data_IF_417414358156
#
_entry.id   IF_417414358156
#
_cell.length_a   1.000
_cell.length_b   1.000
_cell.length_c   1.000
_cell.angle_alpha   90.00
_cell.angle_beta   90.00
_cell.angle_gamma   90.00
#
_symmetry.space_group_name_H-M   'P 1'
#
loop_
_entity.id
_entity.type
_entity.pdbx_description
1 polymer ?
#
# COMPACT_ATOMS: atom_id res chain seq x y z
N UNK A 1 60.84 15.36 27.95
CA UNK A 1 60.27 16.31 26.87
C UNK A 1 58.79 16.06 28.07
N UNK A 2 58.64 16.89 28.73
CA UNK A 2 57.05 17.35 29.01
C UNK A 2 56.05 17.18 28.06
N UNK A 3 55.27 16.44 28.31
CA UNK A 3 53.76 16.63 27.47
C UNK A 3 53.04 17.30 28.43
N UNK A 4 52.58 18.75 28.17
CA UNK A 4 51.80 19.33 29.21
C UNK A 4 49.99 18.77 28.54
N UNK A 5 50.02 18.05 29.76
CA UNK A 5 48.58 17.99 29.76
C UNK A 5 47.68 19.01 30.22
N UNK A 6 47.05 19.93 29.15
CA UNK A 6 46.76 21.19 28.85
C UNK A 6 45.24 20.54 29.04
N UNK A 7 44.59 21.00 30.45
CA UNK A 7 43.47 20.90 31.31
C UNK A 7 42.42 21.51 30.23
N UNK A 8 42.66 22.48 29.28
CA UNK A 8 41.86 23.24 28.59
C UNK A 8 41.25 22.39 27.10
N UNK A 9 42.24 21.64 27.06
CA UNK A 9 41.39 20.83 25.43
C UNK A 9 40.52 19.26 25.99
N UNK A 10 40.71 19.32 27.03
CA UNK A 10 39.66 18.40 27.52
C UNK A 10 38.12 18.57 27.30
N UNK A 11 37.98 20.33 27.85
CA UNK A 11 36.58 20.20 27.38
C UNK A 11 36.40 20.88 26.12
N UNK A 12 37.20 20.91 25.25
CA UNK A 12 37.07 20.99 24.01
C UNK A 12 36.72 20.04 23.58
N UNK A 13 36.89 18.60 24.13
CA UNK A 13 36.84 17.40 23.25
C UNK A 13 35.11 16.91 23.83
N UNK A 14 34.79 17.07 25.01
CA UNK A 14 33.31 16.92 25.04
C UNK A 14 32.29 17.71 24.62
N UNK A 15 33.16 19.42 24.19
CA UNK A 15 32.13 20.17 23.63
C UNK A 15 31.91 19.82 22.14
N UNK A 16 33.05 19.03 21.67
CA UNK A 16 32.71 18.59 20.10
C UNK A 16 31.76 17.13 19.91
N UNK A 17 31.99 16.25 20.94
CA UNK A 17 31.19 15.00 21.45
C UNK A 17 29.72 15.72 21.57
N UNK A 18 29.50 16.73 22.34
CA UNK A 18 28.01 16.77 22.86
C UNK A 18 27.63 17.41 21.53
N UNK A 19 28.18 18.23 20.47
CA UNK A 19 27.57 18.89 19.27
C UNK A 19 27.56 17.53 18.39
N UNK A 20 28.35 16.97 18.38
CA UNK A 20 27.98 15.89 17.15
C UNK A 20 26.93 14.98 17.74
N UNK A 21 27.01 14.85 19.00
CA UNK A 21 25.98 13.90 19.59
C UNK A 21 24.28 14.80 19.16
N UNK A 22 24.57 16.11 19.40
CA UNK A 22 23.07 17.03 18.87
C UNK A 22 23.03 17.28 17.55
N UNK A 23 24.13 16.90 16.70
CA UNK A 23 23.65 16.70 15.42
C UNK A 23 23.17 15.73 14.74
N UNK A 24 23.06 14.44 15.58
CA UNK A 24 22.80 12.82 15.06
C UNK A 24 21.06 13.23 15.41
N UNK A 25 20.93 13.74 16.87
CA UNK A 25 18.96 13.88 17.11
C UNK A 25 18.56 14.80 15.97
N UNK A 26 18.81 15.46 15.35
CA UNK A 26 18.55 16.12 13.69
C UNK A 26 18.23 15.72 12.82
N UNK A 27 17.98 14.09 13.05
CA UNK A 27 17.23 13.35 11.59
C UNK A 27 15.98 13.84 11.55
N UNK A 28 15.70 14.36 10.55
CA UNK A 28 14.15 14.57 10.21
C UNK A 28 13.67 13.41 10.11
N UNK A 29 12.88 12.78 11.40
CA UNK A 29 11.90 11.67 11.01
C UNK A 29 10.56 12.21 9.77
N UNK A 30 11.23 11.17 8.72
CA UNK A 30 10.48 11.50 7.45
C UNK A 30 9.23 10.88 8.14
N UNK A 31 8.20 11.27 8.71
CA UNK A 31 6.75 10.56 9.37
C UNK A 31 6.67 10.17 7.84
N UNK A 32 5.89 9.04 7.10
CA UNK A 32 5.90 8.67 6.06
C UNK A 32 4.13 9.10 6.36
N UNK A 33 4.01 10.79 6.12
CA UNK A 33 2.86 11.30 5.64
C UNK A 33 1.55 10.02 4.81
N UNK A 34 0.81 9.81 5.14
CA UNK A 34 0.09 9.04 4.18
C UNK A 34 -0.39 10.51 3.65
N UNK A 35 0.11 10.51 2.57
CA UNK A 35 -0.17 11.79 1.38
C UNK A 35 -1.84 11.50 1.19
N UNK A 36 -2.46 12.06 1.57
CA UNK A 36 -3.75 11.78 0.99
C UNK A 36 -3.71 12.19 -0.19
N UNK A 37 -3.71 11.07 -1.08
CA UNK A 37 -3.45 11.95 -2.33
C UNK A 37 -4.77 12.65 -3.18
N UNK A 38 -5.08 13.67 -3.63
CA UNK A 38 -6.26 14.41 -3.53
C UNK A 38 -6.19 14.23 -4.61
N UNK A 39 -7.44 13.90 -5.49
CA UNK A 39 -7.79 13.78 -6.78
C UNK A 39 -8.94 14.51 -7.18
N UNK A 40 -8.84 14.80 -8.61
CA UNK A 40 -10.08 15.48 -9.32
C UNK A 40 -10.62 14.84 -10.10
N UNK A 41 -11.79 13.96 -10.13
CA UNK A 41 -12.18 12.87 -11.38
C UNK A 41 -13.36 13.48 -11.58
N UNK A 42 -14.12 13.26 -12.50
CA UNK A 42 -15.35 13.48 -13.11
C UNK A 42 -15.84 12.63 -14.60
N UNK A 43 -16.26 11.48 -13.75
CA UNK A 43 -17.10 11.16 -14.66
C UNK A 43 -18.08 10.43 -15.23
N UNK A 44 -18.84 10.15 -16.26
CA UNK A 44 -20.76 9.67 -15.90
C UNK A 44 -21.11 8.80 -17.15
N UNK A 45 -21.50 7.69 -16.12
CA UNK A 45 -21.81 6.42 -17.22
C UNK A 45 -20.32 5.59 -17.54
N UNK A 46 -18.97 5.66 -16.72
CA UNK A 46 -18.17 5.35 -17.34
C UNK A 46 -17.68 3.68 -17.01
N UNK A 47 -17.13 2.52 -18.02
CA UNK A 47 -16.50 1.44 -16.96
C UNK A 47 -15.81 1.13 -16.65
N UNK A 48 -15.70 0.36 -15.39
CA UNK A 48 -14.81 0.60 -14.22
C UNK A 48 -13.50 0.32 -14.46
N UNK A 49 -13.29 -0.12 -15.56
CA UNK A 49 -11.88 -0.28 -16.48
C UNK A 49 -11.50 1.65 -16.54
N UNK A 50 -12.15 1.84 -17.39
CA UNK A 50 -11.90 3.47 -17.37
C UNK A 50 -11.23 4.19 -16.49
N UNK A 51 -12.30 4.22 -15.47
CA UNK A 51 -12.12 4.99 -13.86
C UNK A 51 -10.76 4.56 -13.72
N UNK A 52 -10.53 3.32 -13.58
CA UNK A 52 -9.67 2.90 -12.96
C UNK A 52 -8.27 3.49 -13.96
N UNK A 53 -8.31 2.90 -14.99
CA UNK A 53 -6.91 3.96 -15.68
C UNK A 53 -7.08 5.63 -15.71
N UNK A 54 -8.49 5.85 -15.46
CA UNK A 54 -8.24 7.61 -15.17
C UNK A 54 -7.29 7.82 -13.84
N UNK A 55 -7.58 6.98 -12.55
CA UNK A 55 -7.32 7.39 -11.39
C UNK A 55 -5.63 6.57 -11.29
N UNK A 56 -5.52 5.80 -12.14
CA UNK A 56 -4.25 5.31 -12.28
C UNK A 56 -3.31 6.34 -12.99
N UNK A 57 -3.88 6.98 -14.21
CA UNK A 57 -2.81 8.45 -14.43
C UNK A 57 -2.94 9.83 -14.17
N UNK A 58 -3.69 9.67 -12.64
CA UNK A 58 -3.70 11.22 -11.70
C UNK A 58 -2.50 10.77 -10.85
N UNK A 59 -3.19 9.44 -10.04
CA UNK A 59 -2.38 9.43 -9.24
C UNK A 59 -0.72 8.13 -9.28
N UNK A 60 -0.55 7.74 -10.36
CA UNK A 60 0.97 6.96 -10.61
C UNK A 60 0.40 5.51 -9.69
N UNK A 61 -0.38 5.33 -9.36
CA UNK A 61 -1.16 3.80 -8.52
C UNK A 61 -1.19 2.58 -9.66
N UNK A 62 -1.08 1.53 -9.32
CA UNK A 62 -1.33 0.22 -10.60
C UNK A 62 -2.66 -0.51 -10.06
N UNK A 63 -3.55 -0.41 -10.83
CA UNK A 63 -4.59 -1.28 -10.39
C UNK A 63 -4.24 -2.88 -10.62
N UNK A 64 -4.08 -3.78 -9.90
CA UNK A 64 -4.74 -5.78 -10.23
C UNK A 64 -5.92 -5.67 -10.00
N UNK A 65 -6.25 -6.07 -11.04
CA UNK A 65 -7.68 -6.68 -10.94
C UNK A 65 -8.12 -8.21 -11.85
N UNK A 66 -8.86 -8.50 -11.78
CA UNK A 66 -9.10 -10.38 -12.58
C UNK A 66 -10.53 -10.16 -13.70
N UNK A 67 -10.81 -10.53 -14.13
CA UNK A 67 -11.59 -11.16 -15.18
C UNK A 67 -13.58 -10.66 -14.60
N UNK A 68 -13.26 -10.91 -13.69
CA UNK A 68 -14.36 -11.13 -12.90
C UNK A 68 -15.24 -9.53 -12.26
N UNK A 69 -14.27 -8.86 -12.21
CA UNK A 69 -13.95 -7.24 -11.65
C UNK A 69 -14.48 -6.89 -13.33
N UNK A 70 -13.90 -7.20 -14.24
CA UNK A 70 -14.53 -6.87 -15.37
C UNK A 70 -15.69 -7.15 -16.21
N UNK A 71 -16.20 -8.77 -16.45
CA UNK A 71 -17.28 -9.21 -16.39
C UNK A 71 -18.88 -8.87 -15.97
N UNK A 72 -18.51 -7.77 -14.77
CA UNK A 72 -19.44 -7.43 -13.69
C UNK A 72 -20.59 -6.10 -14.79
N UNK A 73 -19.49 -5.67 -15.73
CA UNK A 73 -20.46 -4.40 -17.25
C UNK A 73 -21.00 -3.31 -16.53
N UNK A 74 -19.88 -3.10 -14.88
CA UNK A 74 -20.71 -2.06 -14.08
C UNK A 74 -20.37 -1.10 -14.88
N UNK A 75 -21.28 0.62 -15.00
CA UNK A 75 -20.94 1.66 -15.24
C UNK A 75 -20.62 2.66 -14.34
N UNK A 76 -19.56 3.57 -14.04
CA UNK A 76 -19.69 3.99 -12.82
C UNK A 76 -19.94 5.99 -12.94
N UNK A 77 -20.82 6.36 -11.92
CA UNK A 77 -20.62 8.16 -12.02
C UNK A 77 -19.86 8.59 -10.95
N UNK A 78 -18.88 8.82 -11.25
CA UNK A 78 -18.01 9.50 -9.93
C UNK A 78 -18.09 11.42 -10.41
N UNK A 79 -18.15 12.10 -9.42
CA UNK A 79 -17.91 14.01 -9.50
C UNK A 79 -17.22 14.22 -7.87
N UNK A 80 -16.17 14.33 -8.26
CA UNK A 80 -14.92 14.35 -6.60
C UNK A 80 -14.23 15.56 -7.36
N UNK A 81 -14.12 16.60 -6.54
CA UNK A 81 -12.55 17.54 -6.40
C UNK A 81 -12.15 17.48 -5.50
N UNK A 82 -10.83 17.85 -5.78
CA UNK A 82 -9.89 18.00 -4.76
C UNK A 82 -10.66 17.16 -3.17
N UNK A 83 -10.59 15.49 -3.18
CA UNK A 83 -11.50 14.96 -2.49
C UNK A 83 -9.73 13.65 -2.62
N UNK A 84 -9.75 12.79 -1.32
CA UNK A 84 -8.68 11.87 -1.40
C UNK A 84 -9.11 11.27 -2.16
N UNK A 85 -8.25 9.99 -2.38
CA UNK A 85 -8.09 8.67 -3.01
C UNK A 85 -9.24 7.68 -2.24
N UNK A 86 -9.05 7.42 -0.92
CA UNK A 86 -9.79 6.92 0.25
C UNK A 86 -11.12 7.33 -0.26
N UNK A 87 -11.88 8.41 -0.38
CA UNK A 87 -13.10 8.72 -0.60
C UNK A 87 -13.46 8.19 -2.27
N UNK A 88 -13.06 8.43 -3.16
CA UNK A 88 -12.98 8.01 -4.43
C UNK A 88 -13.60 6.67 -4.32
N UNK A 89 -12.23 5.83 -3.56
CA UNK A 89 -12.49 4.49 -3.50
C UNK A 89 -13.48 3.52 -3.23
N UNK A 90 -13.73 4.27 -2.23
CA UNK A 90 -15.24 3.98 -0.83
C UNK A 90 -16.69 4.29 -2.03
N UNK A 91 -16.63 5.32 -3.16
CA UNK A 91 -17.69 5.58 -3.32
C UNK A 91 -17.43 4.71 -4.46
N UNK A 92 -16.65 3.93 -5.08
CA UNK A 92 -16.62 3.24 -6.30
C UNK A 92 -17.25 1.88 -5.22
N UNK A 93 -16.60 1.25 -4.11
CA UNK A 93 -17.00 0.16 -3.23
C UNK A 93 -18.45 0.58 -3.38
N UNK A 94 -19.01 1.51 -3.48
CA UNK A 94 -20.24 1.49 -2.98
C UNK A 94 -21.66 1.28 -4.10
N UNK A 95 -20.96 2.18 -5.11
CA UNK A 95 -21.44 1.63 -6.15
C UNK A 95 -21.50 0.12 -7.22
N UNK A 96 -20.31 0.39 -6.86
CA UNK A 96 -19.33 -1.14 -7.95
C UNK A 96 -19.40 -2.80 -7.15
N UNK A 97 -19.54 -2.11 -5.63
CA UNK A 97 -19.52 -3.96 -4.84
C UNK A 97 -18.51 -4.23 -4.74
N UNK A 98 -17.01 -3.53 -5.03
CA UNK A 98 -15.73 -3.87 -5.44
C UNK A 98 -14.46 -3.49 -4.13
N UNK A 99 -14.18 -4.76 -3.37
CA UNK A 99 -12.84 -3.98 -2.28
C UNK A 99 -11.71 -3.78 -3.39
N UNK A 100 -11.26 -2.77 -2.39
CA UNK A 100 -9.77 -2.47 -2.41
C UNK A 100 -8.77 -2.48 -1.34
N UNK A 101 -7.32 -3.47 -1.80
CA UNK A 101 -6.78 -3.53 -0.76
C UNK A 101 -5.28 -2.90 -1.28
N UNK A 102 -4.66 -1.57 -0.74
CA UNK A 102 -3.79 -1.14 -1.19
C UNK A 102 -2.06 -1.54 -0.53
N UNK A 103 -1.27 -2.42 -1.54
CA UNK A 103 0.21 -2.76 -0.90
C UNK A 103 1.09 -1.59 -1.33
N UNK A 104 1.71 -0.91 -1.08
CA UNK A 104 2.16 0.24 -1.27
C UNK A 104 1.96 1.12 -2.76
N UNK A 105 2.33 1.11 -4.01
CA UNK A 105 1.94 0.82 -5.08
C UNK A 105 0.86 1.02 -5.87
N UNK A 106 0.34 -0.08 -5.46
CA UNK A 106 -0.59 -1.37 -5.83
C UNK A 106 -1.57 -1.21 -5.44
N UNK A 107 -3.17 -0.92 -6.00
CA UNK A 107 -3.97 -1.55 -5.82
C UNK A 107 -4.81 -2.67 -5.95
N UNK A 108 -5.60 -3.79 -5.22
CA UNK A 108 -5.76 -4.97 -5.45
C UNK A 108 -7.23 -5.21 -5.26
N UNK A 109 -8.06 -5.06 -6.62
CA UNK A 109 -9.02 -5.11 -6.58
C UNK A 109 -10.05 -6.68 -6.73
N UNK A 110 -10.87 -6.88 -5.73
CA UNK A 110 -12.12 -7.69 -5.67
C UNK A 110 -13.30 -7.67 -5.54
N UNK A 111 -14.18 -8.72 -6.02
CA UNK A 111 -15.45 -8.22 -5.31
C UNK A 111 -15.80 -8.58 -3.94
N UNK A 112 -16.49 -7.60 -3.49
CA UNK A 112 -17.22 -7.51 -2.03
C UNK A 112 -17.87 -8.84 -2.31
N UNK A 113 -17.32 -9.96 -1.29
CA UNK A 113 -18.32 -10.84 -0.92
C UNK A 113 -20.01 -10.38 -0.30
N UNK A 114 -21.17 -11.19 -1.27
CA UNK A 114 -22.39 -10.62 -0.55
C UNK A 114 -22.65 -11.35 0.75
N UNK A 115 -22.03 -11.06 2.07
CA UNK A 115 -22.46 -11.88 2.96
C UNK A 115 -21.45 -11.73 4.14
N UNK A 116 -21.44 -11.05 5.22
CA UNK A 116 -20.45 -10.64 5.97
C UNK A 116 -19.61 -12.01 6.63
N UNK A 117 -18.32 -11.68 6.16
CA UNK A 117 -17.52 -12.18 7.01
C UNK A 117 -16.20 -11.49 6.50
N UNK A 118 -15.58 -10.86 7.43
CA UNK A 118 -14.08 -9.87 7.45
C UNK A 118 -13.27 -10.89 7.15
N UNK A 119 -12.28 -9.97 5.85
CA UNK A 119 -11.05 -10.71 5.39
C UNK A 119 -10.58 -11.39 6.24
N UNK A 120 -10.59 -12.97 6.89
CA UNK A 120 -10.16 -13.82 7.47
C UNK A 120 -8.97 -13.92 6.33
N UNK A 121 -7.36 -13.68 7.18
CA UNK A 121 -6.59 -14.39 6.39
C UNK A 121 -6.57 -15.84 5.52
N UNK A 122 -6.07 -15.47 3.95
CA UNK A 122 -6.29 -16.74 2.90
C UNK A 122 -5.20 -17.45 3.91
N UNK A 123 -6.53 -18.48 4.72
CA UNK A 123 -5.49 -19.57 5.22
C UNK A 123 -5.36 -20.37 4.22
N UNK A 124 -3.89 -20.76 3.89
CA UNK A 124 -3.17 -21.52 3.05
C UNK A 124 -4.01 -23.01 3.59
N UNK A 125 -5.09 -23.22 2.40
CA UNK A 125 -5.47 -24.70 2.65
C UNK A 125 -3.90 -25.51 2.37
N UNK A 126 -3.58 -26.60 3.09
CA UNK A 126 -2.80 -27.59 3.30
C UNK A 126 -3.27 -27.99 1.74
N UNK A 127 -2.57 -28.17 0.73
CA UNK A 127 -2.87 -28.68 -0.36
C UNK A 127 -2.03 -30.45 0.09
N UNK A 128 -2.46 -31.35 0.92
CA UNK A 128 -2.11 -33.11 0.56
C UNK A 128 -1.78 -33.44 -0.33
N UNK A 129 -1.16 -33.86 -1.30
CA UNK A 129 -0.82 -34.96 -2.22
C UNK A 129 -0.16 -36.40 -2.26
N UNK A 130 -0.75 -37.19 -2.24
CA UNK A 130 0.21 -38.48 -2.59
C UNK A 130 1.00 -38.56 -3.51
N UNK A 131 1.75 -38.75 -3.59
CA UNK A 131 3.40 -38.92 -4.57
C UNK A 131 2.98 -40.26 -4.91
N UNK A 132 2.75 -41.04 -6.16
CA UNK A 132 2.66 -42.00 -6.28
C UNK A 132 3.78 -42.57 -7.19
N UNK A 133 4.11 -43.25 -7.57
CA UNK A 133 5.44 -43.91 -8.37
C UNK A 133 3.86 -44.47 -9.58
N UNK A 134 5.04 -44.97 -10.70
CA UNK A 134 4.74 -45.58 -11.92
C UNK A 134 3.77 -46.91 -11.66
N UNK A 135 3.86 -47.63 -10.93
CA UNK A 135 3.24 -48.81 -10.17
C UNK A 135 1.41 -48.55 -9.69
N UNK A 136 1.38 -47.00 -8.95
CA UNK A 136 0.80 -46.96 -8.04
C UNK A 136 0.67 -46.80 -6.51
N UNK A 137 2.17 -46.83 -6.41
CA UNK A 137 2.48 -47.14 -5.09
C UNK A 137 2.41 -45.72 -4.53
N UNK A 138 2.69 -45.99 -2.88
CA UNK A 138 3.14 -43.95 -2.54
C UNK A 138 4.71 -44.43 -1.78
N UNK A 139 5.01 -42.87 -2.93
CA UNK A 139 6.87 -42.98 -2.39
C UNK A 139 6.98 -42.56 -1.39
N UNK A 140 7.34 -43.02 -0.29
CA UNK A 140 7.88 -42.26 0.87
C UNK A 140 8.93 -41.06 0.95
#
# INVERSE_FOLDING_TARGET
>A
MNFLTNKKYRWAGYFIHFVFLAILCLQPVTAQTNRSEKITIQVQNQPVEKVFKEISEKTGLKFFYGETVLKANQSLSLSFRDASLSTVLAEITRQAGLNFERTDNTISVSKKAVGGEASASRSLRPVSGVIVDENGEPVI
#
